data_IF_762146223474
#
_entry.id   IF_762146223474
#
_cell.length_a   1.000
_cell.length_b   1.000
_cell.length_c   1.000
_cell.angle_alpha   90.00
_cell.angle_beta   90.00
_cell.angle_gamma   90.00
#
_symmetry.space_group_name_H-M   'P 1'
#
loop_
_entity.id
_entity.type
_entity.pdbx_description
1 polymer ?
#
# COMPACT_ATOMS: atom_id res chain seq x y z
N UNK A 1 -57.62 4.67 12.84
CA UNK A 1 -56.87 4.89 11.87
C UNK A 1 -55.74 5.06 12.01
N UNK A 2 -54.73 3.56 12.50
CA UNK A 2 -53.70 3.28 12.64
C UNK A 2 -52.23 3.50 11.54
N UNK A 3 -51.35 4.49 12.25
CA UNK A 3 -50.32 5.54 11.68
C UNK A 3 -49.44 3.86 11.21
N UNK A 4 -48.99 3.82 9.77
CA UNK A 4 -48.13 2.88 9.59
C UNK A 4 -46.63 4.10 9.90
N UNK A 5 -45.98 4.08 11.05
CA UNK A 5 -45.04 4.67 11.23
C UNK A 5 -43.97 3.98 10.42
N UNK A 6 -43.39 4.11 9.00
CA UNK A 6 -42.51 3.45 8.24
C UNK A 6 -40.99 3.82 9.08
N UNK A 7 -41.11 1.77 9.52
CA UNK A 7 -39.49 1.76 9.82
C UNK A 7 -38.47 2.03 9.53
N UNK A 8 -38.07 2.78 9.51
CA UNK A 8 -36.56 2.83 9.64
C UNK A 8 -35.49 1.78 9.65
N UNK A 9 -35.57 0.86 9.20
CA UNK A 9 -34.50 -0.34 8.91
C UNK A 9 -33.32 0.66 8.77
N UNK A 10 -32.96 0.44 10.22
CA UNK A 10 -31.46 0.57 10.70
C UNK A 10 -30.41 -0.44 10.11
N UNK A 11 -29.30 -0.10 8.58
CA UNK A 11 -28.57 -1.09 7.58
C UNK A 11 -28.09 -1.54 8.83
N UNK A 12 -28.47 -3.11 8.74
CA UNK A 12 -27.39 -3.82 9.37
C UNK A 12 -26.11 -3.89 9.29
N UNK A 13 -25.11 -4.04 10.62
CA UNK A 13 -24.32 -4.03 10.36
C UNK A 13 -23.14 -4.78 9.85
N UNK A 14 -22.95 -4.55 8.96
CA UNK A 14 -21.57 -5.24 7.73
C UNK A 14 -20.35 -6.02 8.45
N UNK A 15 -20.89 -7.11 8.43
CA UNK A 15 -19.74 -8.41 8.91
C UNK A 15 -18.61 -8.44 8.26
N UNK A 16 -17.53 -8.43 9.24
CA UNK A 16 -16.04 -8.30 8.11
C UNK A 16 -15.93 -9.64 7.43
N UNK A 17 -15.85 -11.04 7.59
CA UNK A 17 -16.01 -12.11 6.83
C UNK A 17 -17.13 -11.77 5.51
N UNK A 18 -18.23 -10.87 5.16
CA UNK A 18 -18.79 -10.89 3.67
C UNK A 18 -17.82 -9.55 2.97
N UNK A 19 -17.26 -8.46 4.15
CA UNK A 19 -16.31 -7.47 3.42
C UNK A 19 -15.16 -8.04 2.59
N UNK A 20 -14.54 -9.39 3.66
CA UNK A 20 -13.65 -10.13 3.07
C UNK A 20 -14.33 -10.57 1.46
N UNK A 21 -15.13 -11.54 1.63
CA UNK A 21 -15.39 -11.90 0.22
C UNK A 21 -15.69 -10.85 -0.96
N UNK A 22 -16.57 -9.46 -0.67
CA UNK A 22 -16.51 -8.94 -1.63
C UNK A 22 -15.31 -8.07 -2.29
N UNK A 23 -14.72 -8.32 -1.12
CA UNK A 23 -13.19 -7.74 -1.39
C UNK A 23 -12.40 -8.48 -2.37
N UNK A 24 -12.59 -9.66 -2.12
CA UNK A 24 -11.71 -10.84 -2.75
C UNK A 24 -12.22 -11.24 -4.23
N UNK A 25 -13.50 -10.98 -4.67
CA UNK A 25 -13.94 -10.33 -5.64
C UNK A 25 -13.64 -9.73 -6.78
N UNK A 26 -13.67 -8.10 -5.92
CA UNK A 26 -12.87 -7.19 -6.56
C UNK A 26 -11.60 -7.88 -6.90
N UNK A 27 -10.94 -8.38 -5.75
CA UNK A 27 -9.54 -8.36 -6.65
C UNK A 27 -9.46 -9.69 -7.73
N UNK A 28 -10.76 -10.60 -7.49
CA UNK A 28 -10.50 -11.42 -9.00
C UNK A 28 -10.97 -10.73 -9.96
N UNK A 29 -12.07 -9.59 -10.30
CA UNK A 29 -12.33 -9.23 -11.26
C UNK A 29 -11.27 -7.78 -11.56
N UNK A 30 -10.63 -7.04 -10.72
CA UNK A 30 -9.68 -5.88 -11.36
C UNK A 30 -8.39 -6.23 -11.42
N UNK A 31 -7.95 -6.82 -10.16
CA UNK A 31 -6.73 -7.31 -9.59
C UNK A 31 -6.06 -7.02 -8.32
N UNK A 32 -5.27 -7.42 -7.85
CA UNK A 32 -4.85 -6.97 -6.30
C UNK A 32 -4.41 -6.01 -6.33
N UNK A 33 -3.44 -4.97 -7.08
CA UNK A 33 -3.35 -4.02 -7.63
C UNK A 33 -4.37 -2.71 -7.44
N UNK A 34 -5.01 -3.17 -8.32
CA UNK A 34 -6.79 -2.19 -8.45
C UNK A 34 -7.02 -2.16 -6.60
N UNK A 35 -7.24 -2.94 -6.16
CA UNK A 35 -7.66 -3.10 -4.91
C UNK A 35 -6.91 -2.49 -3.71
N UNK A 36 -5.49 -2.36 -3.96
CA UNK A 36 -4.49 -1.41 -2.97
C UNK A 36 -4.61 -0.19 -3.51
N UNK A 37 -4.25 0.40 -4.91
CA UNK A 37 -4.76 1.79 -5.81
C UNK A 37 -5.97 2.61 -4.84
N UNK A 38 -6.87 2.27 -5.37
CA UNK A 38 -8.35 2.72 -4.96
C UNK A 38 -7.82 2.75 -4.13
N UNK A 39 -8.79 4.35 -3.34
CA UNK A 39 -8.60 5.39 -2.00
C UNK A 39 -9.49 3.91 -1.32
N UNK A 40 -9.70 4.03 -0.01
CA UNK A 40 -10.80 3.51 0.47
C UNK A 40 -12.47 3.98 0.98
N UNK A 41 -12.25 4.97 0.42
CA UNK A 41 -14.03 5.48 0.12
C UNK A 41 -14.29 5.26 -1.48
N UNK A 42 -13.32 5.03 -2.26
CA UNK A 42 -13.71 4.18 -3.44
C UNK A 42 -13.84 2.78 -3.24
N UNK A 43 -13.34 2.52 -2.77
CA UNK A 43 -13.20 0.70 -2.37
C UNK A 43 -14.64 0.67 -1.75
N UNK A 44 -14.85 1.08 -0.50
CA UNK A 44 -15.96 1.35 0.08
C UNK A 44 -17.61 1.20 -0.67
N UNK A 45 -17.14 2.38 -1.36
CA UNK A 45 -18.53 2.34 -2.14
C UNK A 45 -18.80 1.40 -3.60
N UNK A 46 -17.53 0.73 -3.89
CA UNK A 46 -17.60 -0.15 -4.21
C UNK A 46 -17.74 -1.54 -4.22
N UNK A 47 -17.49 -1.93 -2.65
CA UNK A 47 -17.91 -2.97 -1.95
C UNK A 47 -19.47 -3.23 -1.65
N UNK A 48 -19.79 -1.95 -1.00
CA UNK A 48 -21.33 -1.71 -0.38
C UNK A 48 -21.77 -0.57 -0.82
N UNK A 49 -22.77 -0.98 -1.68
CA UNK A 49 -23.67 0.05 -2.62
C UNK A 49 -24.65 0.77 -2.08
N UNK A 50 -24.57 0.63 -0.54
CA UNK A 50 -26.26 1.04 0.43
C UNK A 50 -25.63 2.87 0.36
N UNK A 51 -24.58 3.13 0.07
CA UNK A 51 -24.40 5.10 0.23
C UNK A 51 -23.86 5.04 1.75
N UNK A 52 -23.39 4.53 2.37
CA UNK A 52 -23.13 4.44 3.77
C UNK A 52 -21.60 4.69 3.54
N UNK A 53 -20.85 5.22 4.21
CA UNK A 53 -19.43 4.85 4.29
C UNK A 53 -18.33 3.96 5.39
N UNK A 54 -18.36 2.84 4.87
CA UNK A 54 -18.21 2.02 5.11
C UNK A 54 -16.51 1.26 5.49
N UNK A 55 -16.23 2.77 5.74
CA UNK A 55 -14.05 2.81 5.37
C UNK A 55 -13.47 1.91 6.57
N UNK A 56 -14.22 1.45 7.74
CA UNK A 56 -13.45 0.93 9.07
C UNK A 56 -13.09 -0.81 8.40
N UNK A 57 -14.53 -1.06 8.05
CA UNK A 57 -14.80 -2.42 7.73
C UNK A 57 -13.79 -2.56 6.28
N UNK A 58 -14.23 -1.57 5.78
CA UNK A 58 -13.05 -1.46 4.02
C UNK A 58 -12.25 -2.11 4.20
N UNK A 59 -11.11 -1.30 5.26
CA UNK A 59 -10.19 -0.83 6.28
C UNK A 59 -9.34 -2.48 6.17
N UNK A 60 -10.12 -3.18 6.77
CA UNK A 60 -10.17 -4.14 8.16
C UNK A 60 -10.08 -5.18 6.79
N UNK A 61 -10.88 -5.51 5.94
CA UNK A 61 -11.09 -6.41 4.87
C UNK A 61 -10.44 -6.24 3.67
N UNK A 62 -9.19 -5.06 3.49
CA UNK A 62 -8.24 -5.16 2.27
C UNK A 62 -6.86 -5.27 3.21
N UNK A 63 -7.08 -5.53 4.34
CA UNK A 63 -5.85 -6.18 5.18
C UNK A 63 -5.96 -7.26 5.24
N UNK A 64 -7.05 -7.93 5.62
CA UNK A 64 -6.98 -9.62 5.74
C UNK A 64 -7.17 -10.08 4.46
N UNK A 65 -7.63 -9.24 3.36
CA UNK A 65 -7.40 -9.57 1.42
C UNK A 65 -5.82 -10.00 1.55
N UNK A 66 -5.23 -8.84 2.43
CA UNK A 66 -3.81 -8.81 1.44
C UNK A 66 -2.62 -9.56 2.56
N UNK A 67 -3.38 -10.26 3.60
CA UNK A 67 -2.89 -11.21 4.87
C UNK A 67 -3.46 -12.91 4.75
N UNK A 68 -3.95 -13.02 3.50
CA UNK A 68 -4.85 -14.67 3.77
C UNK A 68 -4.56 -14.93 2.12
N UNK A 69 -4.76 -14.17 1.10
CA UNK A 69 -4.08 -13.88 -0.24
C UNK A 69 -2.57 -14.35 -0.30
N UNK A 70 -2.12 -13.58 1.00
CA UNK A 70 0.10 -13.53 1.37
C UNK A 70 0.38 -14.97 1.36
N UNK A 71 -0.81 -15.31 2.21
CA UNK A 71 -0.17 -16.69 2.56
C UNK A 71 -0.82 -18.25 0.71
N UNK A 72 -1.50 -17.69 0.79
CA UNK A 72 -2.16 -18.62 -0.53
C UNK A 72 -1.16 -18.18 -2.41
N UNK A 73 -0.90 -16.94 -2.10
CA UNK A 73 0.19 -16.52 -3.40
C UNK A 73 1.84 -17.01 -2.82
N UNK A 74 2.06 -16.84 -1.57
CA UNK A 74 3.74 -17.89 -1.05
C UNK A 74 3.60 -19.15 -1.53
N UNK A 75 2.54 -19.69 -1.39
CA UNK A 75 2.42 -21.14 -1.35
C UNK A 75 2.66 -21.30 -3.17
N UNK A 76 1.19 -20.65 -3.79
CA UNK A 76 1.45 -20.86 -5.26
C UNK A 76 2.74 -20.76 -6.03
N UNK A 77 3.41 -19.66 -5.58
CA UNK A 77 5.00 -18.93 -6.50
C UNK A 77 5.82 -20.10 -5.90
N UNK A 78 5.81 -20.77 -4.47
CA UNK A 78 7.26 -21.60 -4.42
C UNK A 78 6.73 -23.36 -5.68
N UNK A 79 6.14 -23.13 -6.11
CA UNK A 79 5.77 -23.97 -6.76
C UNK A 79 5.95 -24.13 -8.44
N UNK A 80 5.70 -22.58 -9.16
CA UNK A 80 6.01 -22.10 -9.88
C UNK A 80 7.33 -22.02 -10.47
N UNK A 81 7.76 -20.97 -9.48
CA UNK A 81 9.17 -20.49 -9.10
C UNK A 81 10.41 -21.20 -9.68
N UNK A 82 10.05 -22.62 -8.76
CA UNK A 82 10.81 -23.41 -8.69
C UNK A 82 11.17 -24.36 -10.21
N UNK A 83 10.39 -24.34 -11.05
CA UNK A 83 10.64 -24.02 -12.52
C UNK A 83 11.29 -22.99 -13.44
N UNK A 84 10.86 -22.01 -13.04
CA UNK A 84 11.33 -21.08 -13.83
C UNK A 84 12.57 -20.46 -13.61
N UNK A 85 13.01 -20.39 -12.46
CA UNK A 85 14.49 -20.29 -11.53
C UNK A 85 15.73 -21.25 -11.90
N UNK A 86 15.10 -22.50 -12.78
CA UNK A 86 15.95 -23.42 -13.82
C UNK A 86 16.91 -22.54 -14.88
N UNK A 87 15.60 -21.76 -15.26
CA UNK A 87 16.02 -21.72 -16.94
C UNK A 87 16.22 -19.99 -17.03
N UNK A 88 16.23 -18.89 -16.45
CA UNK A 88 16.52 -17.90 -16.55
C UNK A 88 16.32 -17.19 -15.15
N UNK A 89 17.96 -16.52 -15.08
CA UNK A 89 17.86 -15.75 -13.80
C UNK A 89 18.37 -14.05 -14.61
N UNK A 90 17.18 -13.11 -14.46
CA UNK A 90 17.05 -12.02 -14.56
C UNK A 90 17.83 -11.74 -13.63
N UNK A 91 19.49 -10.70 -13.44
CA UNK A 91 19.94 -9.78 -12.88
C UNK A 91 19.64 -9.09 -11.69
N UNK A 92 20.02 -9.37 -10.57
CA UNK A 92 19.14 -9.16 -9.08
C UNK A 92 19.01 -7.52 -9.51
N UNK A 93 20.33 -6.85 -10.16
CA UNK A 93 20.22 -5.04 -10.22
C UNK A 93 19.32 -4.49 -11.00
N UNK A 94 18.86 -4.93 -12.01
CA UNK A 94 17.88 -4.83 -13.05
C UNK A 94 16.61 -4.59 -12.24
N UNK A 95 16.57 -5.63 -11.76
CA UNK A 95 14.76 -6.11 -10.62
C UNK A 95 15.23 -5.14 -9.88
N UNK A 96 15.85 -4.72 -8.85
CA UNK A 96 16.13 -3.39 -7.76
C UNK A 96 15.64 -2.37 -8.48
N UNK A 97 16.90 -2.10 -9.52
CA UNK A 97 16.19 -0.47 -10.17
C UNK A 97 15.33 -0.51 -10.45
N UNK A 98 14.30 -1.30 -11.42
CA UNK A 98 12.89 -1.49 -11.79
C UNK A 98 11.76 -1.27 -10.37
N UNK A 99 12.04 -2.15 -9.55
CA UNK A 99 11.31 -2.08 -8.54
C UNK A 99 11.29 -0.87 -7.69
N UNK A 100 12.26 -0.05 -7.22
CA UNK A 100 12.45 1.05 -6.76
C UNK A 100 11.92 2.17 -7.85
N UNK A 101 11.70 2.39 -9.22
CA UNK A 101 10.98 3.27 -10.10
C UNK A 101 9.38 3.04 -9.55
N UNK A 102 8.49 1.80 -9.15
CA UNK A 102 7.61 0.85 -9.46
C UNK A 102 7.09 1.92 -7.72
N UNK A 103 8.16 1.42 -7.21
CA UNK A 103 7.58 1.79 -5.65
C UNK A 103 7.77 3.54 -5.04
N UNK A 104 8.73 4.31 -6.60
CA UNK A 104 8.57 5.85 -6.11
C UNK A 104 6.94 6.29 -7.25
N UNK A 105 6.81 5.24 -7.88
CA UNK A 105 5.71 5.81 -9.03
C UNK A 105 4.59 5.69 -8.07
N UNK A 106 4.22 4.80 -7.26
CA UNK A 106 3.31 4.38 -6.00
C UNK A 106 3.20 5.53 -4.90
N UNK A 107 4.42 5.99 -4.01
CA UNK A 107 5.15 7.07 -3.39
C UNK A 107 4.39 8.41 -4.10
N UNK A 108 4.68 8.68 -5.22
CA UNK A 108 4.13 9.35 -5.70
C UNK A 108 2.70 10.17 -5.44
N UNK A 109 1.64 9.06 -5.97
CA UNK A 109 0.31 8.95 -6.03
C UNK A 109 -0.24 9.32 -4.16
N UNK A 110 0.30 8.16 -3.32
CA UNK A 110 -0.04 7.40 -2.12
C UNK A 110 0.70 8.29 -0.44
N UNK A 111 1.60 9.21 -1.02
CA UNK A 111 3.13 9.64 0.21
C UNK A 111 4.09 8.28 0.09
N UNK A 112 4.97 8.40 0.98
CA UNK A 112 5.98 8.01 1.51
C UNK A 112 5.31 6.93 2.80
N UNK A 113 4.51 7.31 3.37
CA UNK A 113 3.60 6.63 4.37
C UNK A 113 3.29 5.27 3.95
N UNK A 114 3.17 5.60 2.72
CA UNK A 114 1.60 4.54 2.45
C UNK A 114 3.23 3.05 1.87
N UNK A 115 4.14 3.63 1.32
CA UNK A 115 4.87 3.08 1.00
C UNK A 115 5.39 1.98 2.46
N UNK A 116 6.05 2.98 3.48
CA UNK A 116 6.49 2.15 4.47
C UNK A 116 5.98 1.52 5.38
N UNK A 117 4.25 1.34 5.75
CA UNK A 117 3.49 0.65 6.17
C UNK A 117 3.14 -0.92 5.37
N UNK A 118 3.64 -0.45 4.18
CA UNK A 118 3.29 -2.25 3.01
C UNK A 118 3.95 -2.97 3.68
N UNK A 119 3.91 -4.51 3.54
CA UNK A 119 4.62 -5.87 4.06
C UNK A 119 5.34 -5.96 2.92
N UNK A 120 5.89 -6.89 3.27
CA UNK A 120 7.33 -7.66 2.10
C UNK A 120 6.70 -7.94 1.03
N UNK A 121 5.16 -8.98 1.14
CA UNK A 121 4.66 -9.25 0.17
C UNK A 121 3.57 -8.21 -0.74
N UNK A 122 3.05 -7.04 0.10
CA UNK A 122 2.70 -6.14 -0.30
C UNK A 122 3.22 -5.40 -1.71
N UNK A 123 4.61 -5.32 -1.18
CA UNK A 123 5.36 -4.77 -1.90
C UNK A 123 6.08 -5.79 -3.01
N UNK A 124 6.30 -6.51 -2.69
CA UNK A 124 6.46 -8.42 -4.07
C UNK A 124 5.74 -7.91 -5.15
N UNK A 125 3.90 -7.76 -4.89
CA UNK A 125 2.86 -8.08 -6.00
C UNK A 125 2.44 -6.65 -6.27
N UNK A 126 3.35 -5.30 -5.40
CA UNK A 126 2.96 -4.06 -6.48
C UNK A 126 4.50 -4.13 -7.58
N UNK A 127 5.23 -4.54 -7.21
CA UNK A 127 6.62 -4.93 -8.16
C UNK A 127 6.57 -6.00 -9.43
N UNK A 128 5.88 -6.92 -8.87
CA UNK A 128 5.99 -8.00 -9.01
C UNK A 128 4.24 -8.50 -9.72
N UNK A 129 3.42 -7.83 -10.43
CA UNK A 129 2.11 -8.13 -10.74
C UNK A 129 1.85 -9.74 -11.23
N UNK A 130 2.71 -10.57 -11.93
CA UNK A 130 2.52 -11.73 -12.79
C UNK A 130 3.30 -12.54 -11.57
N UNK A 131 2.99 -12.44 -10.49
CA UNK A 131 3.62 -13.61 -9.75
C UNK A 131 5.55 -13.81 -9.64
N UNK A 132 5.82 -13.97 -8.29
CA UNK A 132 7.17 -13.99 -7.96
C UNK A 132 7.26 -13.42 -6.63
N UNK A 133 7.65 -14.36 -5.72
CA UNK A 133 7.69 -14.04 -4.04
C UNK A 133 8.77 -13.66 -4.45
N UNK A 134 9.21 -12.51 -4.63
CA UNK A 134 10.41 -11.27 -4.42
C UNK A 134 10.74 -10.70 -3.17
N UNK A 135 9.79 -10.88 -1.87
CA UNK A 135 9.97 -10.57 -0.71
C UNK A 135 10.99 -9.93 -0.48
N UNK A 136 12.44 -10.40 -0.60
CA UNK A 136 13.88 -9.94 -0.70
C UNK A 136 14.25 -8.42 -1.02
N UNK A 137 13.58 -9.09 -2.42
CA UNK A 137 14.14 -7.85 -3.56
C UNK A 137 13.61 -6.52 -3.73
N UNK A 138 11.91 -6.74 -3.27
CA UNK A 138 10.95 -6.13 -2.60
C UNK A 138 11.18 -5.10 -1.04
N UNK A 139 11.59 -5.66 -0.46
CA UNK A 139 11.94 -5.40 0.65
C UNK A 139 13.27 -4.64 0.62
N UNK A 140 14.83 -4.44 0.02
CA UNK A 140 15.44 -3.92 -0.85
C UNK A 140 14.87 -2.77 -1.05
N UNK A 141 14.50 -3.01 -2.56
CA UNK A 141 14.11 -1.90 -3.07
C UNK A 141 13.31 -0.93 -2.04
N UNK A 142 12.33 -0.92 -1.15
CA UNK A 142 11.57 0.02 -0.37
C UNK A 142 12.54 0.60 0.43
N UNK A 143 14.23 -0.08 1.06
CA UNK A 143 15.06 0.48 2.03
C UNK A 143 16.05 1.65 1.46
N UNK A 144 16.39 1.16 0.36
CA UNK A 144 16.91 1.83 -0.77
C UNK A 144 16.28 3.49 -0.80
N UNK A 145 14.90 2.93 -1.34
CA UNK A 145 14.13 4.42 -1.36
C UNK A 145 13.76 5.36 0.29
N UNK A 146 13.84 4.50 1.72
CA UNK A 146 13.86 4.79 2.75
C UNK A 146 14.70 5.62 3.23
N UNK A 147 15.91 5.01 2.66
CA UNK A 147 17.60 5.93 2.94
C UNK A 147 17.57 6.74 2.40
N UNK A 148 17.48 7.21 0.77
CA UNK A 148 17.57 8.38 0.20
C UNK A 148 16.30 9.03 0.80
N UNK A 149 15.18 9.23 1.54
CA UNK A 149 14.42 9.80 2.05
C UNK A 149 15.24 10.35 3.47
N UNK A 150 15.43 9.69 4.11
CA UNK A 150 16.40 9.94 5.57
C UNK A 150 17.46 11.03 5.00
N UNK A 151 18.44 10.86 3.82
CA UNK A 151 19.13 11.19 3.44
C UNK A 151 19.00 12.92 3.29
N UNK A 152 18.03 13.01 2.45
CA UNK A 152 17.14 14.44 2.22
C UNK A 152 16.70 14.98 2.89
N UNK A 153 16.10 14.23 4.26
CA UNK A 153 15.28 15.09 5.33
C UNK A 153 17.05 15.29 6.26
N UNK A 154 17.71 14.60 6.49
CA UNK A 154 18.76 15.24 7.11
C UNK A 154 19.83 16.10 6.36
N UNK A 155 19.76 16.67 5.01
CA UNK A 155 20.10 17.97 4.37
C UNK A 155 19.23 18.79 4.47
N UNK A 156 18.15 18.69 4.31
CA UNK A 156 17.17 19.84 5.29
C UNK A 156 17.30 20.37 6.37
N UNK A 157 17.23 19.46 7.12
CA UNK A 157 17.74 19.65 8.47
C UNK A 157 18.77 20.58 8.90
N UNK A 158 19.96 19.89 8.85
CA UNK A 158 21.13 20.53 8.88
C UNK A 158 20.98 22.58 7.40
N UNK A 159 20.46 22.13 6.17
CA UNK A 159 20.48 23.45 5.99
C UNK A 159 19.08 24.47 6.86
N UNK A 160 18.22 23.70 7.33
CA UNK A 160 17.30 24.74 8.32
C UNK A 160 18.51 25.28 9.70
N UNK A 161 19.08 24.04 9.97
CA UNK A 161 20.25 24.78 11.55
C UNK A 161 21.11 26.20 10.90
N UNK A 162 21.61 25.98 9.98
CA UNK A 162 22.12 27.07 9.24
C UNK A 162 21.55 28.07 8.61
N UNK A 163 20.39 27.83 8.44
CA UNK A 163 19.62 29.11 7.93
C UNK A 163 18.98 29.96 9.19
N UNK A 164 18.77 29.30 10.35
CA UNK A 164 18.75 29.37 11.62
C UNK A 164 19.91 30.25 12.20
N UNK A 165 20.70 29.60 12.71
CA UNK A 165 22.16 30.16 12.69
C UNK A 165 22.79 31.16 11.88
N UNK A 166 21.82 31.80 10.69
CA UNK A 166 22.47 32.91 9.93
C UNK A 166 21.34 34.28 10.60
N UNK A 167 20.16 33.94 10.69
CA UNK A 167 18.98 34.95 10.91
C UNK A 167 19.41 35.22 12.39
N UNK A 168 19.80 34.43 13.47
CA UNK A 168 20.20 34.46 14.89
C UNK A 168 21.44 35.55 14.73
N UNK A 169 22.47 35.23 13.81
CA UNK A 169 23.64 36.48 13.56
C UNK A 169 23.18 37.64 13.72
N UNK A 170 22.22 37.69 12.71
CA UNK A 170 22.01 38.81 11.53
C UNK A 170 21.19 39.70 12.77
N UNK A 171 20.64 39.82 13.75
CA UNK A 171 19.35 39.77 14.59
C UNK A 171 20.41 40.27 16.05
N UNK A 172 21.60 39.01 16.20
CA UNK A 172 22.54 39.58 17.00
C UNK A 172 23.54 41.45 16.33
N UNK A 173 23.48 41.45 15.48
CA UNK A 173 24.28 42.05 15.05
C UNK A 173 23.75 43.79 14.82
N UNK A 174 22.53 43.60 14.76
CA UNK A 174 21.37 44.94 14.91
C UNK A 174 21.01 45.54 15.93
N UNK A 175 21.71 45.38 17.44
CA UNK A 175 21.94 45.97 18.26
C UNK A 175 23.00 46.78 18.68
#
# INVERSE_FOLDING_TARGET
MDNAAGKETRPQPVQLPEAVARIEQVARERGIIAVMTMNTRQLSMLLFPDGHDHRKVTTRARNVLLSENCKQLADKLTREQLQQELENKPNEQKQLAEGVAIIRQFERKRGIFAVATMNAWQLSVLMFPNGGDRRKIATKARNVLMDEHRKRAAEKLKRGELLAAKLKAETDKGK
#
